data_IF_465632087266
#
_entry.id   IF_465632087266
#
_cell.length_a   1.000
_cell.length_b   1.000
_cell.length_c   1.000
_cell.angle_alpha   90.00
_cell.angle_beta   90.00
_cell.angle_gamma   90.00
#
_symmetry.space_group_name_H-M   'P 1'
#
loop_
_entity.id
_entity.type
_entity.pdbx_description
1 polymer ?
#
# COMPACT_ATOMS: atom_id res chain seq x y z
N UNK A 1 -12.47 -4.31 -23.03
CA UNK A 1 -11.54 -4.65 -23.36
C UNK A 1 -10.03 -3.82 -23.03
N UNK A 2 -9.48 -4.32 -22.27
CA UNK A 2 -8.43 -3.29 -21.30
C UNK A 2 -7.67 -3.01 -22.55
N UNK A 3 -7.58 -1.40 -22.20
CA UNK A 3 -6.09 -1.09 -23.78
C UNK A 3 -4.87 -1.30 -22.84
N UNK A 4 -4.12 -1.89 -23.37
CA UNK A 4 -3.04 -1.67 -22.88
C UNK A 4 -2.15 -0.13 -22.53
N UNK A 5 -2.67 0.83 -23.04
CA UNK A 5 -2.10 1.72 -22.93
C UNK A 5 -2.37 2.53 -21.36
N UNK A 6 -3.07 2.04 -20.96
CA UNK A 6 -3.69 2.36 -19.44
C UNK A 6 -2.67 1.26 -18.65
N UNK A 7 -2.28 -0.19 -19.11
CA UNK A 7 -1.31 -0.73 -18.00
C UNK A 7 0.30 0.15 -18.18
N UNK A 8 0.46 1.09 -18.60
CA UNK A 8 1.55 1.64 -19.01
C UNK A 8 1.57 2.74 -18.04
N UNK A 9 0.37 3.20 -17.70
CA UNK A 9 0.47 4.35 -16.40
C UNK A 9 0.18 3.45 -15.19
N UNK A 10 -0.03 2.63 -14.97
CA UNK A 10 -0.19 1.70 -13.50
C UNK A 10 0.73 1.16 -13.52
N UNK A 11 2.25 1.03 -14.09
CA UNK A 11 3.55 0.10 -14.41
C UNK A 11 4.05 0.74 -12.58
N UNK A 12 4.22 -0.70 -12.01
CA UNK A 12 4.03 -0.63 -10.00
C UNK A 12 5.46 -0.15 -9.74
N UNK A 13 6.09 0.90 -9.37
CA UNK A 13 7.22 1.49 -8.85
C UNK A 13 7.71 0.12 -7.56
N UNK A 14 8.03 -0.66 -8.53
CA UNK A 14 8.21 -1.75 -7.00
C UNK A 14 9.97 -1.53 -6.67
N UNK A 15 9.99 -0.53 -5.71
CA UNK A 15 11.57 -0.64 -5.17
C UNK A 15 11.88 -1.53 -4.50
N UNK A 16 12.52 -2.71 -5.12
CA UNK A 16 12.95 -3.67 -3.93
C UNK A 16 14.12 -2.93 -3.20
N UNK A 17 13.52 -2.46 -1.42
CA UNK A 17 14.53 -2.29 -1.07
C UNK A 17 15.18 -3.33 -0.30
N UNK A 18 16.63 -3.86 -0.81
CA UNK A 18 17.17 -5.13 -0.17
C UNK A 18 17.82 -4.52 1.10
N UNK A 19 16.32 -5.06 2.16
CA UNK A 19 16.56 -4.97 3.60
C UNK A 19 17.44 -5.87 4.19
N UNK A 20 18.02 -6.72 4.15
CA UNK A 20 18.97 -7.43 5.05
C UNK A 20 19.30 -6.45 6.68
N UNK A 21 18.42 -6.47 7.28
CA UNK A 21 18.74 -6.03 8.62
C UNK A 21 17.48 -6.68 9.61
N UNK A 22 18.44 -8.43 9.76
CA UNK A 22 17.20 -9.24 10.84
C UNK A 22 16.32 -8.67 11.51
N UNK A 23 15.15 -8.87 11.97
CA UNK A 23 14.89 -8.51 12.85
C UNK A 23 13.85 -7.26 13.14
N UNK A 24 14.17 -6.04 12.47
CA UNK A 24 13.43 -4.95 12.28
C UNK A 24 12.87 -4.97 11.04
N UNK A 25 11.84 -4.09 11.75
CA UNK A 25 10.73 -3.80 10.68
C UNK A 25 10.25 -2.04 10.68
N UNK A 26 10.95 -1.48 9.57
CA UNK A 26 10.61 -0.18 9.27
C UNK A 26 9.39 0.03 8.25
N UNK A 27 8.28 0.37 9.34
CA UNK A 27 6.97 0.75 8.57
C UNK A 27 7.07 2.10 8.30
N UNK A 28 7.22 3.21 9.10
CA UNK A 28 7.48 4.56 9.22
C UNK A 28 8.44 5.02 7.72
N UNK A 29 9.57 4.40 7.81
CA UNK A 29 10.52 4.59 6.72
C UNK A 29 10.28 3.72 4.87
N UNK A 30 9.43 3.46 5.66
CA UNK A 30 8.83 2.42 3.95
C UNK A 30 7.61 3.15 3.16
N UNK A 31 6.86 3.67 4.19
CA UNK A 31 5.91 4.83 4.01
C UNK A 31 6.47 6.34 3.31
N UNK A 32 7.30 6.67 3.93
CA UNK A 32 8.41 7.74 3.28
C UNK A 32 9.00 7.51 1.92
N UNK A 33 9.40 6.55 2.31
CA UNK A 33 10.18 6.12 0.45
C UNK A 33 8.97 6.20 -0.41
N UNK A 34 8.18 5.59 -0.09
CA UNK A 34 6.93 5.31 -0.34
C UNK A 34 6.24 6.57 -1.50
N UNK A 35 5.97 7.88 -0.45
CA UNK A 35 5.99 9.03 -0.34
C UNK A 35 6.56 9.79 -1.69
N UNK A 36 7.69 9.73 -1.09
CA UNK A 36 8.98 9.96 -2.31
C UNK A 36 8.69 9.17 -3.70
N UNK A 37 8.67 8.50 -3.51
CA UNK A 37 8.50 7.79 -5.52
C UNK A 37 7.42 8.02 -5.77
N UNK A 38 6.42 8.70 -5.22
CA UNK A 38 5.27 9.03 -5.45
C UNK A 38 5.00 9.90 -6.15
N UNK A 39 5.83 11.22 -5.35
CA UNK A 39 5.92 12.44 -5.36
C UNK A 39 6.95 12.96 -6.64
N UNK A 40 7.73 11.78 -6.79
CA UNK A 40 9.24 12.19 -8.03
C UNK A 40 8.32 11.50 -9.08
N UNK A 41 7.31 10.59 -9.42
CA UNK A 41 6.74 10.12 -10.65
C UNK A 41 6.60 11.00 -12.12
N UNK A 42 6.98 10.53 -12.94
CA UNK A 42 7.27 11.54 -14.41
C UNK A 42 5.46 11.49 -14.48
N UNK A 43 4.58 11.31 -13.84
CA UNK A 43 3.14 11.16 -14.20
C UNK A 43 2.22 11.91 -13.92
N UNK A 44 1.43 12.45 -13.62
CA UNK A 44 0.14 12.77 -12.78
C UNK A 44 -0.91 11.95 -12.57
N UNK A 45 -0.81 10.93 -11.70
CA UNK A 45 -1.69 10.36 -11.26
C UNK A 45 -2.76 10.82 -10.22
N UNK A 46 -4.48 10.39 -11.23
CA UNK A 46 -5.42 10.98 -9.96
C UNK A 46 -6.08 10.24 -8.83
N UNK A 47 -4.97 9.44 -8.24
CA UNK A 47 -4.68 8.86 -7.26
C UNK A 47 -3.62 7.94 -7.24
N UNK A 48 -3.38 8.61 -6.04
CA UNK A 48 -1.66 7.32 -5.13
C UNK A 48 -2.23 6.99 -4.26
N UNK A 49 -2.25 5.55 -4.04
CA UNK A 49 -2.35 4.12 -3.42
C UNK A 49 -0.83 3.36 -3.33
N UNK A 50 -0.64 3.53 -1.54
CA UNK A 50 0.60 2.67 -1.24
C UNK A 50 0.05 1.52 -0.76
N UNK A 51 0.21 0.16 -1.04
CA UNK A 51 0.42 -1.15 -0.26
C UNK A 51 1.21 -1.47 0.96
N UNK A 52 1.23 -1.56 1.57
CA UNK A 52 1.85 -2.22 2.76
C UNK A 52 1.90 -3.19 3.23
N UNK A 53 2.78 -4.15 2.75
CA UNK A 53 3.21 -5.58 3.26
C UNK A 53 4.07 -5.94 4.11
N UNK A 54 3.75 -6.32 5.70
CA UNK A 54 3.97 -6.79 6.79
C UNK A 54 3.88 -7.65 7.80
N UNK A 55 4.32 -8.65 8.51
CA UNK A 55 4.12 -10.07 9.43
C UNK A 55 4.56 -9.01 10.61
N UNK A 56 5.13 -8.14 10.94
CA UNK A 56 5.39 -7.24 12.31
C UNK A 56 5.33 -5.90 12.77
N UNK A 57 4.85 -5.50 13.45
CA UNK A 57 4.80 -4.27 14.15
C UNK A 57 6.18 -3.20 13.66
N UNK A 58 5.72 -1.77 13.97
CA UNK A 58 7.08 -1.16 12.96
C UNK A 58 8.21 -1.04 15.01
N UNK A 59 9.22 -1.50 14.76
CA UNK A 59 10.26 -1.30 16.00
C UNK A 59 11.45 -0.84 15.69
N UNK A 60 11.39 0.46 14.30
CA UNK A 60 12.51 0.79 14.02
C UNK A 60 12.24 2.27 12.87
N UNK A 61 12.65 3.17 13.24
CA UNK A 61 12.49 4.21 12.42
C UNK A 61 11.66 5.42 13.06
N UNK A 62 10.93 6.23 11.96
CA UNK A 62 9.89 7.20 12.44
C UNK A 62 8.79 6.78 12.82
N UNK A 63 7.66 7.05 13.07
CA UNK A 63 7.00 6.49 13.82
C UNK A 63 5.47 6.85 12.96
N UNK A 64 4.97 5.42 12.53
CA UNK A 64 3.77 5.09 11.25
C UNK A 64 3.22 6.24 10.51
N UNK A 65 2.74 6.43 12.30
CA UNK A 65 1.26 7.46 12.23
C UNK A 65 1.70 8.64 11.63
N UNK A 66 3.06 9.18 12.07
CA UNK A 66 3.06 10.58 11.43
C UNK A 66 3.24 10.46 9.56
N UNK A 67 3.93 9.59 9.20
CA UNK A 67 3.90 9.04 7.64
C UNK A 67 2.68 9.07 7.09
N UNK A 68 1.95 8.33 7.94
CA UNK A 68 0.72 8.10 7.35
C UNK A 68 -0.13 9.71 7.28
N UNK A 69 -0.02 10.00 8.19
CA UNK A 69 -1.22 11.31 7.94
C UNK A 69 -0.54 12.21 7.31
N UNK A 70 0.97 12.34 7.18
CA UNK A 70 1.40 13.22 5.97
C UNK A 70 1.01 12.58 4.43
N UNK A 71 1.39 11.15 4.48
CA UNK A 71 0.54 10.83 3.25
C UNK A 71 -0.75 11.01 2.56
N UNK A 72 -1.11 11.00 4.04
CA UNK A 72 -2.89 11.28 3.78
C UNK A 72 -3.09 13.01 3.28
N UNK A 73 -2.68 13.72 3.87
CA UNK A 73 -2.32 15.04 3.33
C UNK A 73 -1.96 15.84 1.88
N UNK A 74 -1.13 14.43 1.00
CA UNK A 74 -0.41 14.33 0.05
C UNK A 74 -1.58 13.86 -0.87
N UNK A 75 -2.74 13.15 -0.22
CA UNK A 75 -3.77 12.62 -1.31
C UNK A 75 -3.56 11.38 -1.57
N UNK A 76 -2.70 10.54 -0.40
CA UNK A 76 -2.28 9.27 -0.71
C UNK A 76 -2.95 8.56 0.01
N UNK A 77 -3.59 7.15 -0.60
CA UNK A 77 -3.86 6.23 0.74
C UNK A 77 -3.40 5.04 0.41
N UNK A 78 -3.20 4.70 1.84
CA UNK A 78 -2.48 3.74 2.46
C UNK A 78 -3.48 2.45 2.74
N UNK A 79 -2.52 1.47 2.35
CA UNK A 79 -3.81 -0.46 2.52
C UNK A 79 -2.63 -1.03 3.39
N UNK A 80 -2.98 -1.96 4.15
CA UNK A 80 -2.65 -2.84 4.58
C UNK A 80 -2.71 -4.24 4.06
N UNK A 81 -1.63 -5.06 3.92
CA UNK A 81 -1.61 -6.68 3.95
C UNK A 81 -0.54 -7.12 5.04
N UNK A 82 -1.69 -7.67 6.23
CA UNK A 82 -0.98 -8.47 7.37
C UNK A 82 -0.96 -9.56 6.89
N UNK A 83 0.17 -10.49 6.96
CA UNK A 83 0.15 -12.18 6.79
C UNK A 83 1.09 -12.33 8.22
N UNK A 84 0.78 -13.73 8.57
CA UNK A 84 0.88 -14.52 9.66
C UNK A 84 0.33 -14.75 10.68
N UNK A 85 0.28 -15.48 11.95
CA UNK A 85 -0.15 -16.04 12.43
C UNK A 85 -0.45 -14.61 14.16
N UNK A 86 0.05 -13.69 14.33
CA UNK A 86 -0.20 -12.52 15.11
C UNK A 86 -1.51 -11.88 15.28
N UNK A 87 -2.37 -12.13 16.17
CA UNK A 87 -3.65 -11.33 16.32
C UNK A 87 -3.49 -9.97 17.02
N UNK A 88 -2.41 -9.41 17.14
CA UNK A 88 -2.70 -7.82 17.45
C UNK A 88 -2.26 -7.02 16.06
N UNK A 89 -1.63 -7.59 15.10
CA UNK A 89 -1.44 -6.47 14.16
C UNK A 89 -1.97 -6.01 12.97
N UNK A 90 -3.49 -7.11 12.73
CA UNK A 90 -4.59 -6.04 12.25
C UNK A 90 -5.11 -4.67 12.69
N UNK A 91 -4.85 -4.73 13.89
CA UNK A 91 -5.33 -3.90 14.97
C UNK A 91 -3.95 -3.02 15.04
N UNK A 92 -3.07 -3.24 15.33
CA UNK A 92 -2.11 -2.27 15.08
C UNK A 92 -2.30 -1.40 13.60
N UNK A 93 -1.86 -2.14 12.59
CA UNK A 93 -2.19 -1.55 11.49
C UNK A 93 -3.71 -0.85 11.03
N UNK A 94 -4.60 -0.93 11.33
CA UNK A 94 -5.90 0.29 11.37
C UNK A 94 -5.38 1.20 12.37
N UNK A 95 -4.81 1.04 13.30
CA UNK A 95 -4.76 2.33 14.39
C UNK A 95 -3.30 3.10 13.90
N UNK A 96 -2.37 2.45 13.27
CA UNK A 96 -0.86 3.35 13.13
C UNK A 96 -0.50 3.67 11.50
N UNK A 97 -1.43 2.62 10.55
CA UNK A 97 -0.31 2.37 9.22
C UNK A 97 -0.97 2.98 8.36
N UNK A 98 -2.68 2.12 8.10
CA UNK A 98 -4.00 2.26 7.03
C UNK A 98 -4.52 3.42 7.01
N UNK A 99 -4.63 4.56 6.10
CA UNK A 99 -5.47 5.82 6.39
C UNK A 99 -6.01 5.93 4.88
N UNK A 100 -6.35 7.37 4.62
CA UNK A 100 -6.91 7.81 3.42
C UNK A 100 -8.11 7.51 2.74
N UNK A 101 -8.28 7.73 1.61
CA UNK A 101 -9.93 7.77 1.39
C UNK A 101 -9.90 6.18 0.65
N UNK A 102 -10.82 5.22 1.19
CA UNK A 102 -11.17 3.93 0.53
C UNK A 102 -10.21 2.96 1.48
N UNK A 103 -9.30 3.56 2.13
CA UNK A 103 -8.47 2.67 2.98
C UNK A 103 -8.66 1.14 3.24
N UNK A 104 -8.16 -0.01 3.81
CA UNK A 104 -8.81 -1.02 3.56
C UNK A 104 -7.33 -1.71 4.33
N UNK A 105 -7.24 -3.08 5.08
CA UNK A 105 -6.71 -3.92 5.99
C UNK A 105 -6.98 -5.12 4.81
N UNK A 106 -6.29 -6.08 4.73
CA UNK A 106 -6.37 -7.50 4.29
C UNK A 106 -5.32 -8.57 5.12
N UNK A 107 -6.18 -9.38 5.61
CA UNK A 107 -5.96 -10.31 6.43
C UNK A 107 -5.54 -11.61 5.70
N UNK A 108 -3.84 -12.63 5.56
CA UNK A 108 -3.68 -13.26 4.97
C UNK A 108 -3.30 -14.49 5.69
N UNK A 109 -3.49 -15.61 6.51
CA UNK A 109 -3.34 -16.21 7.41
C UNK A 109 -2.29 -17.12 6.95
N UNK A 110 -2.07 -17.50 5.67
CA UNK A 110 -1.07 -18.30 4.53
C UNK A 110 -0.52 -17.33 4.09
N UNK A 111 1.03 -18.42 4.17
CA UNK A 111 1.78 -17.05 3.27
C UNK A 111 1.39 -17.63 1.64
N UNK A 112 1.02 -18.52 1.66
CA UNK A 112 0.39 -19.79 0.10
C UNK A 112 -0.58 -19.04 -0.66
N UNK A 113 -1.38 -18.09 0.67
CA UNK A 113 -2.51 -17.21 -0.18
C UNK A 113 -2.06 -15.75 -0.48
N UNK A 114 -1.14 -15.41 -0.40
CA UNK A 114 -0.67 -13.94 -0.29
C UNK A 114 -0.39 -13.61 -2.45
N UNK A 115 -0.01 -14.43 -3.06
CA UNK A 115 -0.16 -14.43 -4.41
C UNK A 115 -1.87 -14.17 -5.08
N UNK A 116 -2.35 -14.68 -4.43
CA UNK A 116 -3.77 -14.80 -4.50
C UNK A 116 -4.51 -13.46 -4.35
N UNK A 117 -4.27 -13.29 -2.78
CA UNK A 117 -4.41 -12.35 -2.02
C UNK A 117 -4.31 -10.59 -3.22
N UNK A 118 -2.90 -10.70 -3.12
CA UNK A 118 -1.89 -9.47 -4.19
C UNK A 118 -3.03 -9.54 -5.61
N UNK A 119 -3.10 -10.46 -5.85
CA UNK A 119 -4.07 -10.85 -7.57
C UNK A 119 -5.31 -9.89 -7.42
N UNK A 120 -6.11 -10.36 -6.52
CA UNK A 120 -6.98 -9.48 -6.26
C UNK A 120 -7.53 -8.45 -5.83
N UNK A 121 -6.10 -7.97 -5.08
CA UNK A 121 -6.04 -6.74 -4.38
C UNK A 121 -5.80 -5.28 -5.76
N UNK A 122 -4.79 -5.96 -6.53
CA UNK A 122 -4.63 -4.99 -7.68
C UNK A 122 -5.90 -4.95 -8.72
N UNK A 123 -6.38 -6.31 -8.92
CA UNK A 123 -7.72 -6.15 -9.65
C UNK A 123 -8.98 -5.82 -9.03
N UNK A 124 -9.32 -4.97 -7.58
CA UNK A 124 -9.47 -4.37 -7.15
C UNK A 124 -9.40 -2.47 -7.04
N UNK A 125 -8.31 -2.30 -6.65
CA UNK A 125 -7.21 -0.81 -7.43
C UNK A 125 -7.53 -0.34 -8.44
N UNK A 126 -7.27 -1.43 -9.52
CA UNK A 126 -7.64 -1.04 -11.39
C UNK A 126 -8.66 -0.56 -11.11
N UNK A 127 -9.95 -1.50 -11.52
CA UNK A 127 -11.34 -1.37 -10.78
C UNK A 127 -11.61 -0.37 -10.15
N UNK A 128 -11.53 0.26 -9.22
CA UNK A 128 -11.68 1.58 -8.43
C UNK A 128 -11.52 2.82 -8.91
N UNK A 129 -10.01 2.49 -9.57
CA UNK A 129 -9.30 3.84 -10.83
C UNK A 129 -9.91 3.97 -11.96
N UNK A 130 -10.90 3.38 -12.84
CA UNK A 130 -11.94 3.73 -13.75
C UNK A 130 -12.46 4.74 -13.77
N UNK A 131 -12.34 5.18 -14.67
CA UNK A 131 -13.99 6.34 -14.28
C UNK A 131 -15.15 5.66 -14.56
N UNK A 132 -15.84 6.07 -13.42
CA UNK A 132 -17.82 6.43 -13.64
C UNK A 132 -17.56 5.91 -14.87
N UNK A 133 -18.78 5.04 -15.45
CA UNK A 133 -19.32 5.18 -16.88
C UNK A 133 -20.54 5.95 -16.62
N UNK A 134 -20.33 6.96 -17.91
CA UNK A 134 -21.21 8.29 -18.19
C UNK A 134 -22.54 7.84 -17.75
N UNK A 135 -23.46 8.49 -17.04
CA UNK A 135 -24.38 8.12 -16.94
C UNK A 135 -25.52 8.72 -17.71
N UNK A 136 -25.70 7.76 -18.72
CA UNK A 136 -26.76 8.06 -20.27
C UNK A 136 -27.69 8.13 -20.03
#
# INVERSE_FOLDING_TARGET
RIDRSAFGRYAPLTSSVDRYRGGMTDIGEAVESAISLSLSAPFAARRSVVNILSNGVDNNGPAPDGMRDHAIRLGITINGIVFGDRDDLPDYFRDHVIGGPGAFLMTVNKPDDLPRALERKFWQDLIAALPEPAAG
#
